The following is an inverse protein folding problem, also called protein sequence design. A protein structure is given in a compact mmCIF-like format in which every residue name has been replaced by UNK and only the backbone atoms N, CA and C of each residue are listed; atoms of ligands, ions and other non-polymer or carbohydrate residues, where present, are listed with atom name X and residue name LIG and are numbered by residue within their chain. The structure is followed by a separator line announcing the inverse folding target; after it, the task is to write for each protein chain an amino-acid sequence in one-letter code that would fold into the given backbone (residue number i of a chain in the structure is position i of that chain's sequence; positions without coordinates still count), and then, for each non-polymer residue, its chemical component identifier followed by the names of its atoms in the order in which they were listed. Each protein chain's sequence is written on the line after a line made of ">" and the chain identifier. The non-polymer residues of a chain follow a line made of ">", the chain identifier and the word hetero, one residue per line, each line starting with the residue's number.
data_IF_699535652205
#
_entry.id   IF_699535652205
#
_cell.length_a   1.000
_cell.length_b   1.000
_cell.length_c   1.000
_cell.angle_alpha   90.00
_cell.angle_beta   90.00
_cell.angle_gamma   90.00
#
_symmetry.space_group_name_H-M   'P 1'
#
loop_
_entity.id
_entity.type
_entity.pdbx_description
1 polymer ?
#
# COMPACT_ATOMS: atom_id res chain seq x y z
N UNK A 1 20.93 15.68 -28.38
CA UNK A 1 20.48 15.99 -27.32
C UNK A 1 20.76 15.68 -25.51
N UNK A 2 20.74 16.16 -24.76
CA UNK A 2 21.20 16.38 -23.55
C UNK A 2 20.29 15.60 -22.58
N UNK A 3 19.76 14.46 -22.59
CA UNK A 3 18.84 14.28 -21.15
C UNK A 3 18.99 13.75 -20.18
N UNK A 4 18.64 14.36 -19.02
CA UNK A 4 18.81 14.12 -17.40
C UNK A 4 17.63 12.92 -17.11
N UNK A 5 18.24 11.57 -16.75
CA UNK A 5 17.03 10.45 -16.53
C UNK A 5 17.38 10.32 -14.92
N UNK A 6 16.63 9.80 -14.21
CA UNK A 6 16.53 9.10 -12.88
C UNK A 6 15.20 8.13 -12.64
N UNK A 7 15.70 7.02 -12.57
CA UNK A 7 15.16 5.93 -12.31
C UNK A 7 14.60 5.28 -10.60
N UNK A 8 13.29 4.62 -10.76
CA UNK A 8 12.89 4.49 -9.24
C UNK A 8 11.92 3.55 -9.40
N UNK A 9 12.23 2.51 -7.96
CA UNK A 9 11.32 1.09 -7.86
C UNK A 9 10.35 1.61 -6.81
N UNK A 10 9.40 1.87 -6.28
CA UNK A 10 8.49 1.90 -5.08
C UNK A 10 7.83 1.26 -4.45
N UNK A 11 7.35 0.74 -3.22
CA UNK A 11 7.09 -0.39 -2.68
C UNK A 11 5.16 -0.17 -2.76
N UNK A 12 4.49 -0.93 -2.79
CA UNK A 12 3.02 -0.77 -1.99
C UNK A 12 3.31 -0.91 -0.76
N UNK A 13 2.22 -0.80 0.04
CA UNK A 13 1.63 -0.29 1.39
C UNK A 13 0.50 -0.94 1.74
N UNK A 14 0.41 -1.74 2.82
CA UNK A 14 -1.14 -1.89 3.55
C UNK A 14 -1.56 -1.36 5.25
N UNK A 15 -2.27 -0.89 5.39
CA UNK A 15 -2.56 -0.38 6.19
C UNK A 15 -3.43 -1.45 6.94
N UNK A 16 -2.71 -1.47 8.10
CA UNK A 16 -3.12 -2.29 9.35
C UNK A 16 -3.70 -1.22 10.33
N UNK A 17 -3.53 0.18 10.40
CA UNK A 17 -4.44 1.02 10.94
C UNK A 17 -5.00 1.72 10.07
N UNK A 18 -6.10 2.02 9.68
CA UNK A 18 -7.11 2.18 8.32
C UNK A 18 -7.24 4.15 8.34
N UNK A 19 -6.76 4.67 7.29
CA UNK A 19 -7.19 5.80 6.95
C UNK A 19 -7.98 5.89 5.86
N UNK A 20 -8.96 6.69 6.31
CA UNK A 20 -10.59 6.75 5.92
C UNK A 20 -10.97 8.49 6.17
N UNK A 21 -11.25 9.17 4.96
CA UNK A 21 -11.43 10.42 5.57
C UNK A 21 -10.74 11.53 5.50
N UNK A 22 -10.89 12.33 4.75
CA UNK A 22 -9.98 13.95 5.17
C UNK A 22 -10.67 14.96 5.52
N UNK A 23 -9.54 15.33 6.42
CA UNK A 23 -10.17 16.77 7.21
C UNK A 23 -10.20 18.08 6.08
N UNK A 24 -9.26 17.84 5.19
CA UNK A 24 -8.77 18.90 4.48
C UNK A 24 -9.06 18.17 2.63
N UNK A 25 -9.03 18.56 1.87
CA UNK A 25 -9.43 17.64 0.43
C UNK A 25 -8.86 18.26 -0.44
N UNK A 26 -7.79 19.93 -0.23
CA UNK A 26 -7.01 20.06 -1.60
C UNK A 26 -5.79 20.14 -0.62
N UNK A 27 -5.47 20.05 0.62
CA UNK A 27 -4.17 18.94 1.15
C UNK A 27 -3.93 17.53 1.63
N UNK A 28 -4.92 16.92 1.39
CA UNK A 28 -5.30 15.54 1.34
C UNK A 28 -4.60 15.14 3.06
N UNK A 29 -4.97 16.15 3.96
CA UNK A 29 -5.26 16.25 5.46
C UNK A 29 -5.68 15.34 5.73
N UNK A 30 -5.52 13.82 6.82
CA UNK A 30 -6.65 13.33 7.17
C UNK A 30 -7.46 13.32 8.49
N UNK A 31 -8.41 12.45 9.21
CA UNK A 31 -9.40 12.92 9.94
C UNK A 31 -8.59 11.97 11.03
N UNK A 32 -7.75 11.36 10.46
CA UNK A 32 -6.81 10.36 11.36
C UNK A 32 -5.28 9.86 11.17
N UNK A 33 -4.60 9.67 11.87
CA UNK A 33 -2.93 8.76 12.02
C UNK A 33 -3.41 7.68 11.28
N UNK A 34 -2.49 7.06 10.56
CA UNK A 34 -2.51 5.35 10.22
C UNK A 34 -1.43 4.88 10.01
N UNK A 35 -1.17 3.44 10.40
CA UNK A 35 -0.34 2.83 10.34
C UNK A 35 -0.32 1.77 9.08
N UNK A 36 1.12 1.20 8.63
CA UNK A 36 1.08 0.56 7.35
C UNK A 36 2.44 -0.41 7.38
N UNK A 37 2.21 -1.90 7.12
CA UNK A 37 3.51 -2.09 6.25
C UNK A 37 3.72 -2.12 5.13
N UNK A 38 4.90 -1.99 4.71
CA UNK A 38 5.54 -1.91 3.09
C UNK A 38 6.04 -3.16 2.70
N UNK A 39 5.52 -3.46 2.06
CA UNK A 39 5.53 -4.78 0.73
C UNK A 39 6.61 -5.06 -0.21
N UNK A 40 7.03 -6.00 0.10
CA UNK A 40 8.89 -6.40 -0.83
C UNK A 40 8.22 -5.81 -2.29
N UNK A 41 8.86 -4.88 -2.75
CA UNK A 41 9.42 -4.67 -4.35
C UNK A 41 10.17 -5.69 -5.06
N UNK A 42 10.37 -6.94 -4.48
CA UNK A 42 10.57 -8.20 -5.67
C UNK A 42 9.33 -8.71 -6.05
N UNK A 43 8.00 -8.43 -5.14
CA UNK A 43 6.49 -9.32 -5.19
C UNK A 43 5.83 -8.14 -5.74
N UNK A 44 6.13 -6.92 -5.28
CA UNK A 44 4.73 -5.84 -5.92
C UNK A 44 5.32 -4.24 -5.69
N UNK A 45 5.04 -3.73 -7.31
CA UNK A 45 6.37 -2.82 -7.46
C UNK A 45 5.68 -1.70 -8.34
N UNK A 46 6.32 -0.56 -8.22
CA UNK A 46 5.71 0.72 -9.57
C UNK A 46 7.26 0.88 -9.63
N UNK A 47 7.92 0.86 -11.39
CA UNK A 47 9.03 1.52 -12.05
C UNK A 47 8.35 3.07 -12.09
N UNK A 48 9.21 3.90 -11.86
CA UNK A 48 9.06 5.09 -12.74
C UNK A 48 10.62 5.62 -12.68
N UNK A 49 10.54 5.66 -14.50
CA UNK A 49 11.97 6.45 -14.75
C UNK A 49 11.06 8.05 -15.45
N UNK A 50 11.93 9.12 -15.00
CA UNK A 50 11.75 10.95 -14.98
C UNK A 50 12.72 11.30 -15.91
N UNK A 51 12.53 11.67 -16.73
CA UNK A 51 13.51 12.71 -17.49
C UNK A 51 13.43 14.26 -17.76
N UNK A 52 14.20 14.95 -17.94
CA UNK A 52 14.26 16.35 -18.06
C UNK A 52 15.57 16.89 -19.30
N UNK A 53 15.26 17.69 -20.03
CA UNK A 53 15.97 18.12 -20.96
C UNK A 53 15.94 19.85 -21.50
N UNK A 54 16.72 20.41 -21.92
CA UNK A 54 16.20 21.59 -22.74
C UNK A 54 15.29 21.24 -23.86
N UNK A 55 15.74 20.57 -24.22
CA UNK A 55 14.54 20.11 -25.91
C UNK A 55 12.97 20.21 -24.96
N UNK A 56 12.33 19.65 -24.08
CA UNK A 56 11.43 19.25 -23.44
C UNK A 56 11.04 20.63 -22.81
N UNK A 57 9.73 20.89 -23.37
CA UNK A 57 8.95 21.70 -23.33
C UNK A 57 7.59 21.64 -22.55
N UNK A 58 6.83 20.49 -22.38
CA UNK A 58 5.91 20.23 -21.63
C UNK A 58 6.31 18.59 -21.10
N UNK A 59 5.37 18.74 -19.66
CA UNK A 59 5.30 17.44 -18.72
C UNK A 59 4.12 16.70 -19.77
N UNK A 60 4.93 15.27 -19.18
CA UNK A 60 4.32 14.31 -20.11
C UNK A 60 3.95 13.00 -19.13
N UNK A 61 3.22 12.01 -19.27
CA UNK A 61 3.29 11.10 -18.51
C UNK A 61 2.78 9.30 -19.01
N UNK A 62 3.40 8.38 -19.36
CA UNK A 62 3.16 7.16 -19.42
C UNK A 62 2.98 6.62 -18.55
N UNK A 63 1.68 5.89 -18.58
CA UNK A 63 1.21 4.88 -17.63
C UNK A 63 1.21 3.51 -17.78
N UNK A 64 1.81 2.29 -18.13
CA UNK A 64 1.81 0.90 -18.49
C UNK A 64 1.88 1.00 -20.26
N UNK A 65 2.69 2.27 -20.62
CA UNK A 65 2.64 2.11 -21.85
C UNK A 65 1.32 3.23 -22.57
N UNK A 66 0.52 3.73 -22.15
CA UNK A 66 -0.02 4.49 -22.44
C UNK A 66 -0.40 5.87 -21.88
N UNK A 67 0.04 7.23 -22.52
CA UNK A 67 -0.14 8.76 -22.48
C UNK A 67 -1.10 8.84 -21.78
N UNK A 68 -0.93 9.33 -20.24
CA UNK A 68 -2.05 9.74 -19.18
C UNK A 68 -2.05 10.99 -18.95
N UNK A 69 -3.10 11.55 -18.72
CA UNK A 69 -3.08 13.32 -18.61
C UNK A 69 -2.40 13.36 -16.96
N UNK A 70 -1.68 14.51 -17.06
CA UNK A 70 -1.16 15.08 -16.03
C UNK A 70 -1.94 16.53 -15.54
N UNK A 71 -3.38 16.59 -15.53
CA UNK A 71 -4.13 17.77 -15.47
C UNK A 71 -4.63 17.84 -14.03
N UNK A 72 -4.47 16.48 -13.57
CA UNK A 72 -5.63 16.66 -12.39
C UNK A 72 -4.54 17.29 -11.21
N UNK A 73 -5.71 17.72 -10.34
CA UNK A 73 -4.96 18.78 -9.46
C UNK A 73 -3.95 18.64 -8.41
N UNK A 74 -4.40 17.07 -8.32
CA UNK A 74 -3.32 16.64 -7.24
C UNK A 74 -1.99 16.67 -8.00
N UNK A 75 -1.86 15.71 -9.55
CA UNK A 75 -0.78 15.47 -9.82
C UNK A 75 0.07 16.99 -10.50
N UNK A 76 -0.81 17.75 -10.47
CA UNK A 76 -0.03 19.61 -10.27
C UNK A 76 0.39 20.14 -9.66
N UNK A 77 0.14 19.64 -8.32
CA UNK A 77 0.28 20.14 -6.83
C UNK A 77 1.34 19.05 -6.72
N UNK A 78 1.95 18.35 -6.79
CA UNK A 78 3.15 17.24 -6.20
C UNK A 78 4.51 17.99 -7.90
N UNK A 79 3.89 17.92 -8.85
CA UNK A 79 5.02 18.88 -9.92
C UNK A 79 5.21 20.10 -9.09
N UNK A 80 4.28 21.02 -8.75
CA UNK A 80 4.58 22.14 -8.73
C UNK A 80 5.55 22.16 -7.10
N UNK A 81 5.64 21.02 -6.20
CA UNK A 81 6.08 21.42 -5.08
C UNK A 81 7.14 21.13 -5.35
N UNK A 82 7.53 19.75 -5.85
CA UNK A 82 9.08 19.46 -6.63
C UNK A 82 9.89 20.44 -7.41
N UNK A 83 9.37 20.93 -8.21
CA UNK A 83 9.85 21.82 -9.18
C UNK A 83 10.15 23.33 -7.98
N UNK A 84 9.33 23.64 -7.71
CA UNK A 84 9.64 24.60 -6.48
C UNK A 84 10.83 24.30 -5.82
N UNK A 85 11.15 23.07 -4.90
CA UNK A 85 12.63 22.53 -3.86
C UNK A 85 13.51 22.75 -5.52
N UNK A 86 13.30 22.52 -6.46
CA UNK A 86 14.58 22.39 -7.22
C UNK A 86 15.15 23.83 -7.42
N UNK A 87 14.06 24.93 -7.86
CA UNK A 87 14.24 25.79 -8.17
C UNK A 87 15.16 26.91 -6.85
N UNK A 88 14.51 26.40 -5.51
CA UNK A 88 15.35 27.03 -5.00
C UNK A 88 16.60 26.48 -4.58
N UNK A 89 17.36 25.28 -5.19
CA UNK A 89 18.72 24.77 -4.86
C UNK A 89 19.06 25.89 -6.31
N UNK A 90 18.26 26.02 -7.42
CA UNK A 90 19.22 26.56 -8.47
C UNK A 90 19.34 28.20 -8.59
N UNK A 91 18.53 29.16 -7.48
CA UNK A 91 18.40 30.29 -6.97
C UNK A 91 19.72 30.59 -6.37
N UNK A 92 19.90 29.36 -5.36
CA UNK A 92 21.27 29.61 -4.41
C UNK A 92 22.80 29.40 -5.33
N UNK A 93 22.48 28.09 -6.72
CA UNK A 93 23.97 28.15 -6.92
C UNK A 93 23.62 28.37 -8.61
N UNK A 94 23.79 29.32 -9.53
CA UNK A 94 23.54 29.82 -10.60
C UNK A 94 24.35 28.74 -11.93
N UNK A 95 25.30 27.84 -11.18
CA UNK A 95 25.87 26.66 -11.81
C UNK A 95 25.01 25.59 -12.00
N UNK A 96 24.00 25.13 -11.68
CA UNK A 96 23.23 24.10 -11.32
C UNK A 96 21.86 24.53 -13.05
N UNK A 97 22.18 23.41 -13.45
CA UNK A 97 21.42 22.86 -14.45
C UNK A 97 20.25 23.72 -14.35
N UNK A 98 19.16 24.23 -15.31
CA UNK A 98 17.98 25.01 -14.53
C UNK A 98 17.01 23.62 -14.70
N UNK A 99 16.66 22.58 -14.33
CA UNK A 99 15.61 21.03 -14.54
C UNK A 99 14.22 22.33 -13.87
N UNK A 100 14.05 23.00 -13.17
CA UNK A 100 12.78 23.43 -12.54
C UNK A 100 12.31 24.26 -14.06
N UNK A 101 12.51 24.52 -15.02
CA UNK A 101 11.97 24.99 -15.95
C UNK A 101 11.88 24.66 -17.28
N UNK A 102 11.88 23.21 -17.81
CA UNK A 102 12.52 22.11 -18.29
C UNK A 102 11.05 21.63 -18.31
N UNK A 103 10.35 20.78 -19.46
CA UNK A 103 9.45 19.60 -19.35
C UNK A 103 10.10 18.60 -18.68
N UNK A 104 9.17 17.97 -17.95
CA UNK A 104 9.35 16.19 -17.41
C UNK A 104 8.76 15.34 -18.00
N UNK A 105 9.57 14.11 -18.90
CA UNK A 105 9.06 12.99 -18.97
C UNK A 105 8.87 12.00 -18.14
N UNK A 106 7.70 11.81 -17.74
CA UNK A 106 7.49 10.34 -17.12
C UNK A 106 6.88 9.20 -17.23
N UNK A 107 7.85 8.01 -16.94
CA UNK A 107 6.97 6.37 -17.58
C UNK A 107 7.31 6.16 -16.57
N UNK A 108 6.10 5.64 -16.00
CA UNK A 108 5.79 4.35 -14.67
C UNK A 108 4.93 3.11 -15.24
N UNK A 109 5.40 2.19 -15.03
CA UNK A 109 4.74 0.80 -15.10
C UNK A 109 4.67 0.20 -13.68
N UNK A 110 3.21 -0.52 -13.66
CA UNK A 110 3.46 -1.57 -12.33
C UNK A 110 3.81 -3.31 -12.68
N UNK A 111 4.11 -4.06 -11.63
CA UNK A 111 4.54 -5.39 -12.35
C UNK A 111 3.41 -6.29 -11.64
N UNK A 112 2.37 -5.52 -10.81
CA UNK A 112 1.14 -6.00 -10.83
C UNK A 112 -0.38 -5.22 -11.12
N UNK A 113 -1.16 -6.19 -11.58
CA UNK A 113 -2.37 -5.30 -12.75
C UNK A 113 -3.18 -4.18 -11.81
N UNK A 114 -3.44 -3.42 -12.56
CA UNK A 114 -3.88 -2.45 -11.97
C UNK A 114 -5.37 -2.21 -11.30
N UNK A 115 -6.29 -3.12 -12.08
CA UNK A 115 -7.73 -3.95 -11.61
C UNK A 115 -7.33 -4.50 -10.62
N UNK A 116 -6.18 -5.19 -9.35
CA UNK A 116 -6.31 -6.12 -8.78
C UNK A 116 -6.61 -5.25 -7.19
N UNK A 117 -6.92 -4.07 -7.43
CA UNK A 117 -7.11 -3.28 -6.30
C UNK A 117 -6.11 -2.82 -5.19
N UNK A 118 -5.35 -3.22 -5.51
CA UNK A 118 -3.42 -3.38 -4.66
C UNK A 118 -3.19 -1.79 -4.30
N UNK A 119 -3.86 -0.84 -4.30
CA UNK A 119 -3.35 0.28 -3.39
C UNK A 119 -2.14 1.22 -4.39
N UNK A 120 -2.40 0.98 -5.57
CA UNK A 120 -1.27 0.78 -7.35
C UNK A 120 -1.16 2.81 -7.07
N UNK A 121 -2.66 3.81 -7.05
CA UNK A 121 -2.17 4.80 -6.70
C UNK A 121 -0.94 5.37 -5.90
N UNK A 122 -1.22 4.81 -4.51
CA UNK A 122 0.27 4.91 -3.66
C UNK A 122 1.20 4.33 -3.79
N UNK A 123 1.61 4.09 -4.37
CA UNK A 123 2.84 2.97 -5.18
C UNK A 123 3.42 4.04 -6.19
N UNK A 124 2.45 4.18 -7.01
CA UNK A 124 2.76 5.14 -8.31
C UNK A 124 2.91 6.81 -7.81
N UNK A 125 2.50 7.26 -7.00
CA UNK A 125 2.50 8.49 -6.61
C UNK A 125 4.14 8.65 -5.64
N UNK A 126 4.57 8.02 -4.81
CA UNK A 126 5.65 7.43 -4.35
C UNK A 126 6.91 7.56 -5.05
N UNK A 127 6.73 6.63 -6.13
CA UNK A 127 7.69 6.60 -7.39
C UNK A 127 7.86 7.70 -7.80
N UNK A 128 7.01 8.22 -8.38
CA UNK A 128 6.85 9.58 -9.15
C UNK A 128 7.47 10.88 -8.56
N UNK A 129 7.44 11.07 -7.28
CA UNK A 129 7.66 12.02 -5.85
C UNK A 129 9.46 11.74 -5.76
N UNK A 130 9.57 10.02 -5.62
CA UNK A 130 11.22 9.99 -5.60
C UNK A 130 11.72 9.80 -6.37
N UNK A 131 11.11 9.78 -7.92
CA UNK A 131 11.85 9.59 -9.07
C UNK A 131 12.61 11.09 -9.17
N UNK A 132 11.43 11.93 -9.61
CA UNK A 132 11.66 13.30 -9.82
C UNK A 132 12.69 14.16 -9.22
N UNK A 133 12.29 13.36 -7.33
CA UNK A 133 13.93 14.24 -6.31
C UNK A 133 14.72 13.84 -6.52
N UNK A 134 14.96 12.65 -6.85
CA UNK A 134 16.55 11.87 -7.45
C UNK A 134 16.78 12.83 -8.97
N UNK A 135 15.98 12.81 -9.79
CA UNK A 135 16.16 13.52 -10.87
C UNK A 135 16.95 15.20 -10.84
N UNK A 136 16.05 15.93 -9.53
CA UNK A 136 16.69 16.90 -9.24
C UNK A 136 17.50 16.94 -8.20
N UNK A 137 18.15 15.98 -7.40
CA UNK A 137 19.15 15.67 -6.33
C UNK A 137 18.66 16.60 -5.33
N UNK A 138 17.35 16.88 -4.83
CA UNK A 138 16.54 17.50 -3.98
C UNK A 138 17.13 16.74 -2.30
N UNK A 139 17.82 17.76 -1.44
CA UNK A 139 18.34 17.17 -0.26
C UNK A 139 17.45 17.02 1.02
N UNK A 140 16.80 17.18 0.31
CA UNK A 140 15.19 16.87 1.47
C UNK A 140 15.08 15.64 1.97
N UNK A 141 14.90 15.32 3.30
CA UNK A 141 14.65 14.11 3.66
C UNK A 141 13.16 13.25 3.10
N UNK A 142 13.21 11.62 3.13
CA UNK A 142 11.86 10.91 2.43
C UNK A 142 10.81 11.67 4.18
N UNK A 143 10.72 11.91 4.30
CA UNK A 143 9.75 12.35 5.63
C UNK A 143 9.04 14.02 5.17
N UNK A 144 10.30 15.07 4.95
CA UNK A 144 9.41 16.34 4.28
C UNK A 144 8.85 15.82 2.42
N UNK A 145 9.80 14.89 1.95
CA UNK A 145 9.23 14.58 0.40
C UNK A 145 8.20 14.10 0.88
N UNK A 146 7.70 13.29 1.97
CA UNK A 146 6.47 12.35 1.86
C UNK A 146 5.01 13.49 2.40
N UNK A 147 5.28 14.64 2.57
CA UNK A 147 4.19 16.11 2.37
C UNK A 147 4.10 16.32 0.98
N UNK A 148 4.54 16.02 0.21
CA UNK A 148 4.35 16.27 -1.60
C UNK A 148 3.80 15.12 -1.75
N UNK A 149 4.04 13.78 -1.70
CA UNK A 149 3.05 12.64 -1.65
C UNK A 149 1.98 12.21 -1.49
N UNK A 150 1.56 13.10 -0.41
CA UNK A 150 0.58 13.01 0.55
C UNK A 150 -0.54 13.97 -0.43
N UNK A 151 0.27 14.98 -1.41
CA UNK A 151 -0.59 15.75 -1.67
C UNK A 151 -1.44 15.24 -3.17
N UNK A 152 -0.54 14.00 -3.88
CA UNK A 152 -0.83 13.23 -4.95
C UNK A 152 -1.99 12.25 -4.58
N UNK A 153 -1.37 11.77 -3.77
CA UNK A 153 -2.20 10.78 -2.87
C UNK A 153 -2.23 10.22 -1.28
N UNK A 154 -3.25 10.76 -0.56
CA UNK A 154 -2.70 10.53 0.72
C UNK A 154 -1.67 9.38 1.27
N UNK A 155 -2.39 8.16 1.44
CA UNK A 155 -1.44 7.07 1.12
C UNK A 155 -0.45 6.81 0.69
N UNK A 156 0.27 7.35 -0.10
CA UNK A 156 1.04 7.64 -1.28
C UNK A 156 2.65 7.75 0.04
N UNK A 157 2.13 8.81 1.02
CA UNK A 157 3.54 9.58 1.54
C UNK A 157 4.03 7.96 2.76
N UNK A 158 3.35 7.00 3.16
CA UNK A 158 3.82 5.93 4.02
C UNK A 158 4.60 4.91 3.21
N UNK A 159 4.72 4.81 1.42
CA UNK A 159 5.48 4.52 0.65
C UNK A 159 6.51 4.78 0.10
N UNK A 160 7.12 6.02 1.13
CA UNK A 160 8.79 6.49 0.97
C UNK A 160 9.06 6.32 1.97
N UNK A 161 8.64 5.11 3.05
CA UNK A 161 9.96 3.92 3.74
C UNK A 161 9.14 2.44 3.77
N UNK A 162 10.28 1.77 4.35
CA UNK A 162 9.93 0.53 4.28
C UNK A 162 9.43 0.18 6.07
N UNK A 163 9.46 -0.88 5.79
CA UNK A 163 9.31 -1.76 7.25
C UNK A 163 7.90 -1.21 7.51
N UNK A 164 7.92 -0.31 8.89
CA UNK A 164 6.87 -0.17 9.45
C UNK A 164 6.09 1.44 9.46
N UNK A 165 5.30 2.05 8.89
CA UNK A 165 5.66 3.30 8.28
C UNK A 165 3.87 4.05 9.06
N UNK A 166 4.25 5.05 9.72
CA UNK A 166 3.12 5.71 10.41
C UNK A 166 2.61 7.23 9.17
N UNK A 167 1.66 7.29 8.74
CA UNK A 167 1.29 8.45 8.46
C UNK A 167 0.82 9.38 9.96
N UNK A 168 1.49 10.36 10.27
CA UNK A 168 1.06 11.24 11.36
C UNK A 168 0.06 12.28 10.49
N UNK A 169 -1.64 12.25 11.15
CA UNK A 169 -2.62 12.96 10.86
C UNK A 169 -1.80 14.83 11.04
N UNK A 170 -1.18 15.35 11.61
CA UNK A 170 -0.78 16.32 11.97
C UNK A 170 -1.70 17.26 12.65
N UNK A 171 -1.76 18.24 12.88
CA UNK A 171 -2.56 19.68 13.80
C UNK A 171 -2.53 20.92 13.05
N UNK A 172 -2.01 21.44 12.58
CA UNK A 172 -1.52 22.28 11.86
C UNK A 172 -2.41 22.70 10.56
N UNK A 173 -2.74 23.55 10.28
CA UNK A 173 -3.76 23.78 8.87
C UNK A 173 -2.63 23.89 7.25
N UNK A 174 -1.68 24.15 8.03
CA UNK A 174 -0.78 24.17 6.46
C UNK A 174 -0.33 23.14 6.16
N UNK A 175 -0.48 21.87 6.94
CA UNK A 175 -0.64 20.59 6.62
C UNK A 175 1.15 20.14 7.06
N UNK A 176 1.64 20.98 7.35
CA UNK A 176 3.28 20.74 7.05
C UNK A 176 4.05 19.88 8.42
N UNK A 177 3.17 19.66 9.13
CA UNK A 177 3.19 18.21 9.88
C UNK A 177 2.65 16.96 9.65
N UNK A 178 2.48 16.98 8.90
CA UNK A 178 1.02 15.76 8.18
C UNK A 178 1.60 14.95 7.35
N UNK A 179 3.05 14.48 8.23
CA UNK A 179 3.63 13.57 7.04
C UNK A 179 3.83 11.83 7.79
N UNK A 180 4.47 11.17 6.85
CA UNK A 180 5.22 10.48 7.28
C UNK A 180 6.46 9.99 7.83
N UNK A 181 6.43 9.18 8.53
CA UNK A 181 7.33 8.62 9.89
C UNK A 181 7.62 6.86 9.94
N UNK A 182 8.46 6.84 9.92
CA UNK A 182 9.48 5.36 10.03
C UNK A 182 8.67 5.09 11.86
N UNK A 183 8.33 3.65 11.59
CA UNK A 183 8.17 3.50 13.10
C UNK A 183 8.97 2.83 13.64
N UNK A 184 9.18 1.55 12.66
CA UNK A 184 10.18 0.44 12.50
C UNK A 184 10.83 0.48 11.47
N UNK A 185 12.33 -0.26 10.81
CA UNK A 185 12.31 -0.55 9.68
C UNK A 185 12.43 -1.67 9.53
N UNK A 186 12.86 -2.22 8.30
CA UNK A 186 12.87 -3.59 7.66
C UNK A 186 13.53 -4.48 8.82
N UNK A 187 14.45 -4.50 9.11
CA UNK A 187 15.34 -5.45 9.83
C UNK A 187 14.78 -5.74 11.55
N UNK A 188 14.05 -4.76 11.62
CA UNK A 188 13.64 -4.57 13.41
C UNK A 188 12.86 -6.47 13.22
N UNK A 189 11.71 -5.77 12.52
CA UNK A 189 10.82 -7.20 12.73
C UNK A 189 10.94 -7.71 11.19
N UNK A 190 11.62 -8.52 10.73
CA UNK A 190 11.61 -9.80 8.65
C UNK A 190 10.65 -10.27 8.83
N UNK A 191 10.11 -10.94 9.75
CA UNK A 191 9.53 -12.65 9.76
C UNK A 191 8.20 -12.31 9.44
N UNK A 192 7.38 -11.08 9.38
CA UNK A 192 6.41 -10.80 8.93
C UNK A 192 6.27 -10.49 7.80
N UNK A 193 4.78 -11.61 7.24
CA UNK A 193 4.82 -12.34 6.06
C UNK A 193 3.49 -11.47 5.79
N UNK A 194 3.00 -11.94 4.49
CA UNK A 194 1.59 -11.40 4.15
C UNK A 194 1.26 -11.62 2.73
N UNK A 195 0.20 -12.97 2.81
CA UNK A 195 -0.96 -13.69 1.72
C UNK A 195 -2.02 -12.60 1.26
N UNK A 196 -1.80 -12.25 -0.02
CA UNK A 196 -2.84 -11.63 -0.33
C UNK A 196 -4.11 -12.42 -1.21
N UNK A 197 -4.75 -12.08 -0.90
CA UNK A 197 -6.27 -13.17 -1.76
C UNK A 197 -6.87 -12.37 -2.74
N UNK A 198 -6.53 -12.47 -3.96
CA UNK A 198 -7.30 -11.47 -4.64
C UNK A 198 -8.55 -12.03 -4.93
N UNK A 199 -10.03 -11.23 -4.11
CA UNK A 199 -11.08 -12.01 -4.95
C UNK A 199 -11.90 -11.47 -5.60
N UNK A 200 -12.65 -11.90 -6.24
CA UNK A 200 -13.64 -11.94 -7.67
C UNK A 200 -14.08 -11.10 -7.73
N UNK A 201 -13.63 -9.63 -7.76
CA UNK A 201 -14.73 -8.55 -7.60
C UNK A 201 -15.27 -7.80 -9.39
N UNK A 202 -16.87 -8.09 -9.22
CA UNK A 202 -17.35 -6.50 -9.89
C UNK A 202 -16.53 -5.30 -9.65
N UNK A 203 -16.43 -4.58 -10.78
CA UNK A 203 -15.66 -2.99 -11.18
C UNK A 203 -16.48 -2.27 -9.56
N UNK A 204 -15.36 -1.45 -9.08
CA UNK A 204 -15.72 -1.25 -7.57
C UNK A 204 -16.53 -0.09 -7.90
N UNK A 205 -17.86 -0.47 -7.03
CA UNK A 205 -19.01 0.46 -7.45
C UNK A 205 -18.74 2.15 -6.67
N UNK A 206 -18.02 1.87 -5.75
CA UNK A 206 -17.03 3.33 -4.84
C UNK A 206 -16.04 3.59 -4.86
N UNK A 207 -15.38 4.43 -5.69
CA UNK A 207 -14.20 4.68 -5.57
C UNK A 207 -13.60 4.97 -3.70
N UNK A 208 -12.43 5.01 -3.45
CA UNK A 208 -12.38 5.26 -2.42
C UNK A 208 -12.36 7.07 -1.58
N UNK A 209 -12.04 7.94 -2.87
CA UNK A 209 -12.25 9.37 -2.49
C UNK A 209 -13.71 9.91 -2.61
N UNK A 210 -14.49 9.47 -3.29
CA UNK A 210 -16.05 9.41 -2.75
C UNK A 210 -16.47 8.66 -1.40
N UNK A 211 -16.08 7.34 -1.42
CA UNK A 211 -17.01 7.18 0.19
C UNK A 211 -16.28 7.36 1.11
N UNK A 212 -14.92 7.60 1.33
CA UNK A 212 -13.87 8.38 2.62
C UNK A 212 -15.01 9.41 2.58
N UNK A 213 -15.43 10.43 2.07
CA UNK A 213 -15.83 11.86 2.13
C UNK A 213 -17.50 11.61 2.12
N UNK A 214 -18.03 10.76 1.65
CA UNK A 214 -19.55 10.04 2.46
C UNK A 214 -19.59 9.88 3.52
N UNK A 215 -18.49 8.89 3.99
CA UNK A 215 -18.31 8.75 5.44
C UNK A 215 -18.31 9.94 6.16
N UNK A 216 -17.28 10.48 6.31
CA UNK A 216 -17.44 12.04 6.98
C UNK A 216 -18.04 12.50 7.14
N UNK A 217 -19.08 12.49 6.15
CA UNK A 217 -20.33 13.61 5.73
C UNK A 217 -21.48 12.59 6.51
N UNK A 218 -21.95 11.79 6.93
CA UNK A 218 -22.95 10.66 6.97
C UNK A 218 -22.88 9.78 7.81
N UNK A 219 -21.64 9.30 8.78
CA UNK A 219 -21.49 8.25 9.68
C UNK A 219 -21.71 8.79 10.85
N UNK A 220 -22.65 8.55 12.06
CA UNK A 220 -22.40 9.05 13.21
C UNK A 220 -21.20 7.96 14.01
N UNK A 221 -20.60 7.16 13.89
CA UNK A 221 -20.02 5.95 14.05
C UNK A 221 -18.32 6.33 13.41
N UNK A 222 -18.40 7.16 12.52
CA UNK A 222 -17.11 7.77 12.04
C UNK A 222 -16.53 8.82 13.18
N UNK A 223 -17.26 9.71 13.94
CA UNK A 223 -17.11 10.61 14.52
C UNK A 223 -16.49 9.82 15.91
N UNK A 224 -16.79 8.75 16.68
CA UNK A 224 -16.12 7.89 17.75
C UNK A 224 -14.97 7.36 17.23
N UNK A 225 -15.16 6.66 16.00
CA UNK A 225 -13.73 6.00 15.41
C UNK A 225 -12.58 6.76 15.09
N UNK A 226 -12.84 8.84 14.89
CA UNK A 226 -11.51 8.98 14.91
C UNK A 226 -11.24 9.95 15.97
N UNK A 227 -12.18 10.40 16.54
CA UNK A 227 -12.00 10.88 18.39
C UNK A 227 -11.38 9.76 19.24
N UNK A 228 -11.81 8.77 19.51
CA UNK A 228 -11.10 7.65 20.28
C UNK A 228 -10.88 6.78 20.65
N UNK A 229 -11.37 5.75 19.24
CA UNK A 229 -10.75 4.86 18.65
C UNK A 229 -9.53 4.43 18.53
N UNK A 230 -9.04 5.47 16.79
CA UNK A 230 -8.28 5.43 16.44
C UNK A 230 -6.81 6.07 16.80
N UNK A 231 -7.07 7.21 17.89
CA UNK A 231 -5.58 7.90 18.75
C UNK A 231 -5.62 6.67 19.55
N UNK A 232 -6.49 5.84 20.05
CA UNK A 232 -5.93 4.47 20.93
C UNK A 232 -4.63 3.60 20.38
N UNK A 233 -5.61 2.81 19.35
CA UNK A 233 -5.02 2.36 18.22
C UNK A 233 -3.57 2.55 17.98
N UNK A 234 -3.70 3.70 17.57
CA UNK A 234 -1.97 4.45 16.78
C UNK A 234 -0.93 4.44 18.09
N UNK A 235 -1.17 4.48 19.67
CA UNK A 235 -0.22 4.49 20.14
C UNK A 235 -0.22 2.58 20.25
N UNK A 236 -1.22 1.90 20.74
CA UNK A 236 -1.14 0.13 21.08
C UNK A 236 -0.08 -0.15 19.85
N UNK A 237 -0.57 0.52 18.57
CA UNK A 237 -0.14 -0.42 16.95
C UNK A 237 1.37 0.00 17.25
N UNK A 238 1.76 0.90 17.40
CA UNK A 238 3.56 1.16 17.68
C UNK A 238 3.88 0.59 18.04
N UNK A 239 3.51 0.27 19.83
CA UNK A 239 3.85 -0.33 20.64
C UNK A 239 4.39 -1.53 20.45
N UNK A 240 2.95 -2.31 19.80
CA UNK A 240 3.09 -3.86 19.32
C UNK A 240 4.27 -3.98 18.74
N UNK A 241 4.80 -2.85 17.35
CA UNK A 241 5.74 -2.97 16.32
C UNK A 241 7.22 -2.77 16.91
N UNK A 242 6.76 -2.07 17.65
CA UNK A 242 8.46 -1.70 18.77
C UNK A 242 8.81 -2.76 19.44
N UNK A 243 7.84 -3.60 19.92
CA UNK A 243 8.06 -4.90 20.59
C UNK A 243 8.16 -5.86 20.03
N UNK A 244 7.64 -6.28 18.83
CA UNK A 244 7.07 -7.50 18.11
C UNK A 244 6.24 -8.20 18.70
N UNK A 245 4.95 -7.63 19.73
CA UNK A 245 4.08 -8.52 20.27
C UNK A 245 3.10 -8.62 18.79
N UNK A 246 3.08 -9.78 18.22
CA UNK A 246 2.24 -10.52 17.43
C UNK A 246 1.01 -10.78 17.35
N UNK A 247 0.43 -10.74 18.92
CA UNK A 247 -0.94 -11.43 19.15
C UNK A 247 -1.70 -10.04 19.25
N UNK A 248 -1.14 -8.93 19.84
CA UNK A 248 -1.49 -7.68 19.98
C UNK A 248 -1.63 -6.98 18.52
N UNK A 249 -0.33 -6.74 17.50
CA UNK A 249 -0.63 -6.31 16.19
C UNK A 249 -1.14 -6.85 15.48
N UNK A 250 -1.99 -8.51 15.36
CA UNK A 250 -2.86 -9.05 14.85
C UNK A 250 -4.40 -8.55 15.10
N UNK A 251 -4.58 -8.65 16.47
CA UNK A 251 -5.52 -8.19 17.06
C UNK A 251 -6.38 -6.81 16.41
N UNK A 252 -5.62 -5.73 17.03
CA UNK A 252 -5.77 -4.76 16.12
C UNK A 252 -6.18 -4.36 14.57
N UNK A 253 -4.77 -5.08 13.87
CA UNK A 253 -5.07 -5.18 12.41
C UNK A 253 -6.42 -5.57 12.10
N UNK A 254 -7.07 -6.71 12.80
CA UNK A 254 -8.54 -7.33 12.32
C UNK A 254 -9.56 -6.12 12.69
N UNK A 255 -9.54 -5.72 14.17
CA UNK A 255 -10.13 -5.02 14.95
C UNK A 255 -10.47 -3.30 14.15
N UNK A 256 -9.19 -2.93 13.76
CA UNK A 256 -9.13 -2.07 12.71
C UNK A 256 -10.07 -2.26 11.15
N UNK A 257 -9.57 -3.01 10.76
CA UNK A 257 -10.10 -3.63 9.14
C UNK A 257 -11.73 -3.46 9.82
N UNK A 258 -12.35 -4.28 10.23
CA UNK A 258 -13.31 -4.76 10.85
C UNK A 258 -14.39 -3.17 10.99
N UNK A 259 -13.67 -2.11 12.03
CA UNK A 259 -14.25 -0.74 12.27
C UNK A 259 -14.42 0.40 11.56
N UNK A 260 -13.17 -0.34 10.10
CA UNK A 260 -13.44 1.27 9.03
C UNK A 260 -14.43 0.36 8.06
N UNK A 261 -14.42 -1.05 8.25
CA UNK A 261 -15.79 -1.35 7.29
C UNK A 261 -16.82 -1.01 7.77
N UNK A 262 -17.47 -1.03 9.20
CA UNK A 262 -18.31 -0.41 9.24
C UNK A 262 -19.19 0.11 9.60
N UNK A 263 -18.03 1.67 9.18
CA UNK A 263 -18.22 3.10 9.52
C UNK A 263 -18.41 3.43 8.02
N UNK A 264 -18.21 2.31 6.96
CA UNK A 264 -18.58 2.32 5.51
C UNK A 264 -19.67 1.89 5.49
N UNK A 265 -20.42 0.85 6.25
CA UNK A 265 -21.66 0.32 6.47
C UNK A 265 -22.82 1.31 6.83
N UNK A 266 -22.07 2.38 8.21
CA UNK A 266 -23.08 3.49 8.44
C UNK A 266 -23.01 4.67 7.41
N UNK A 267 -22.55 4.37 6.87
CA UNK A 267 -22.23 6.17 5.88
C UNK A 267 -24.01 5.67 4.87
N UNK A 268 -24.62 6.92 4.14
CA UNK A 268 -25.80 7.14 3.68
C UNK A 268 -26.04 7.26 2.48
N UNK A 269 -26.08 7.03 1.40
CA UNK A 269 -25.90 5.56 1.23
C UNK A 269 -24.93 4.64 1.29
N UNK A 270 -25.07 3.35 2.10
CA UNK A 270 -24.23 2.43 2.69
C UNK A 270 -23.12 1.81 1.33
N UNK A 271 -21.65 2.34 1.53
CA UNK A 271 -21.19 1.95 1.36
C UNK A 271 -20.30 -0.15 1.70
N UNK A 272 -20.47 -0.88 0.39
CA UNK A 272 -19.94 -2.35 0.98
C UNK A 272 -18.78 -2.53 0.06
N UNK A 273 -17.63 -2.86 0.42
CA UNK A 273 -16.52 -3.20 0.05
C UNK A 273 -16.43 -4.61 0.20
N UNK A 274 -16.38 -5.11 1.34
CA UNK A 274 -16.05 -6.77 1.84
C UNK A 274 -17.60 -7.87 0.82
N UNK A 275 -17.13 -8.62 0.10
CA UNK A 275 -18.11 -9.07 -0.07
C UNK A 275 -18.51 -10.58 0.44
N UNK A 276 -19.63 -11.59 0.32
CA UNK A 276 -19.59 -12.89 1.12
C UNK A 276 -18.20 -13.67 1.20
N UNK A 277 -17.30 -13.61 0.05
CA UNK A 277 -16.06 -14.55 -0.24
C UNK A 277 -14.91 -13.53 1.09
N UNK A 278 -14.96 -12.31 1.14
CA UNK A 278 -14.42 -11.58 2.20
C UNK A 278 -14.69 -12.49 3.56
N UNK A 279 -15.75 -12.04 3.60
CA UNK A 279 -16.70 -12.66 5.10
C UNK A 279 -16.10 -14.20 5.20
N UNK A 280 -16.39 -15.04 4.24
CA UNK A 280 -15.94 -16.49 4.99
C UNK A 280 -14.30 -16.83 5.03
N UNK A 281 -13.27 -16.01 4.52
CA UNK A 281 -12.32 -15.55 4.93
C UNK A 281 -11.88 -15.03 6.18
N UNK A 282 -12.75 -14.02 6.47
CA UNK A 282 -12.55 -13.68 8.06
C UNK A 282 -13.17 -15.25 8.72
N UNK A 283 -14.10 -15.45 8.37
CA UNK A 283 -14.72 -16.98 9.73
C UNK A 283 -13.35 -18.06 9.18
N UNK A 284 -12.76 -18.16 8.72
CA UNK A 284 -11.69 -19.31 8.45
C UNK A 284 -10.64 -18.46 9.21
N UNK A 285 -10.00 -17.36 8.93
CA UNK A 285 -8.97 -16.57 9.96
C UNK A 285 -9.06 -17.24 11.70
N UNK A 286 -10.25 -16.63 11.60
CA UNK A 286 -10.70 -17.24 12.69
C UNK A 286 -10.20 -18.46 13.55
N UNK A 287 -11.17 -19.44 12.76
CA UNK A 287 -11.06 -20.96 12.89
C UNK A 287 -9.54 -21.53 13.08
N UNK A 288 -8.96 -20.76 12.03
CA UNK A 288 -7.69 -21.40 12.38
C UNK A 288 -6.81 -20.58 13.54
N UNK A 289 -6.61 -19.12 14.07
CA UNK A 289 -6.82 -18.91 15.16
C UNK A 289 -7.02 -19.87 16.29
N UNK A 290 -8.15 -19.70 16.53
CA UNK A 290 -8.98 -21.21 17.13
C UNK A 290 -8.43 -22.44 17.49
N UNK A 291 -8.32 -23.04 16.16
CA UNK A 291 -8.06 -24.63 16.34
C UNK A 291 -6.38 -24.71 17.22
N UNK A 292 -5.82 -23.68 17.07
CA UNK A 292 -4.13 -23.44 16.88
C UNK A 292 -4.32 -23.29 18.53
N UNK A 293 -5.20 -22.74 19.25
CA UNK A 293 -5.05 -21.79 20.45
C UNK A 293 -4.70 -20.88 20.52
N UNK A 294 -4.25 -20.18 19.69
CA UNK A 294 -3.38 -19.00 19.74
C UNK A 294 -3.54 -18.05 18.29
N UNK A 295 -3.32 -16.85 18.05
CA UNK A 295 -2.90 -16.24 16.68
C UNK A 295 -1.96 -16.57 15.73
N UNK A 296 -2.69 -17.03 14.84
CA UNK A 296 -1.61 -17.69 13.77
C UNK A 296 -1.78 -16.82 12.74
N UNK A 297 -2.78 -15.84 12.28
CA UNK A 297 -2.58 -15.32 10.94
C UNK A 297 -3.71 -13.88 11.36
N UNK A 298 -3.66 -13.03 10.91
CA UNK A 298 -4.66 -11.34 10.88
C UNK A 298 -4.67 -10.96 9.20
N UNK A 299 -6.01 -10.83 9.74
CA UNK A 299 -6.86 -10.56 8.44
C UNK A 299 -6.55 -9.12 8.37
N UNK A 300 -6.50 -8.38 7.15
CA UNK A 300 -7.00 -6.67 7.30
C UNK A 300 -7.62 -6.66 5.64
N UNK A 301 -8.65 -6.01 5.22
CA UNK A 301 -9.53 -5.62 3.70
C UNK A 301 -9.18 -4.00 3.68
N UNK A 302 -8.83 -3.61 2.63
CA UNK A 302 -9.09 -2.40 2.28
C UNK A 302 -10.12 -2.16 1.63
N UNK A 303 -10.17 -0.70 1.00
CA UNK A 303 -11.46 -0.20 -0.26
C UNK A 303 -11.77 -1.33 -1.38
N UNK A 304 -12.37 -2.59 -1.13
CA UNK A 304 -12.60 -3.68 -1.72
C UNK A 304 -12.21 -4.81 -0.84
N UNK A 305 -12.85 -6.64 -1.63
CA UNK A 305 -13.08 -7.52 -1.47
C UNK A 305 -11.88 -8.53 -0.93
N UNK A 306 -10.85 -7.74 -1.41
CA UNK A 306 -9.43 -8.46 -1.22
C UNK A 306 -9.20 -8.68 0.04
N UNK A 307 -8.66 -9.97 0.68
CA UNK A 307 -7.99 -10.29 1.89
C UNK A 307 -6.71 -10.14 1.65
N UNK A 308 -6.31 -9.40 2.85
CA UNK A 308 -4.24 -9.54 3.06
C UNK A 308 -4.23 -10.04 4.56
N UNK A 309 -3.76 -11.44 4.07
CA UNK A 309 -3.73 -11.97 5.42
C UNK A 309 -1.65 -12.21 5.98
N UNK A 310 -1.63 -11.28 7.11
CA UNK A 310 -0.55 -11.07 8.07
C UNK A 310 -0.30 -12.49 8.92
N UNK A 311 0.69 -12.98 8.59
CA UNK A 311 1.13 -13.61 9.59
C UNK A 311 2.99 -14.03 9.88
N UNK A 312 3.43 -14.23 10.57
CA UNK A 312 4.85 -14.49 11.08
C UNK A 312 5.28 -15.78 10.13
N UNK A 313 6.59 -15.81 9.52
CA UNK A 313 7.22 -17.13 8.75
C UNK A 313 7.19 -18.24 9.65
N UNK A 314 7.54 -18.36 11.11
CA UNK A 314 7.28 -19.53 11.54
C UNK A 314 6.02 -20.46 11.76
N UNK A 315 4.77 -19.42 11.31
CA UNK A 315 3.20 -19.98 11.53
C UNK A 315 3.22 -20.47 10.26
N UNK A 316 3.76 -20.44 8.81
CA UNK A 316 3.65 -20.21 7.35
C UNK A 316 3.38 -21.88 7.15
N UNK A 317 3.71 -22.73 7.61
CA UNK A 317 3.06 -24.28 7.30
C UNK A 317 2.36 -24.65 8.04
N UNK A 318 1.84 -23.75 9.19
CA UNK A 318 0.50 -23.94 10.04
C UNK A 318 -0.58 -23.05 8.99
N UNK A 319 -0.42 -22.41 8.85
CA UNK A 319 -1.37 -21.32 8.52
C UNK A 319 -1.61 -22.30 6.42
N UNK A 320 -0.77 -22.10 5.72
CA UNK A 320 -1.14 -23.01 4.65
C UNK A 320 -1.04 -24.09 4.94
N UNK A 321 -1.14 -25.11 6.01
CA UNK A 321 -1.99 -26.39 5.88
C UNK A 321 -3.82 -25.96 5.70
N UNK A 322 -4.12 -24.92 5.84
CA UNK A 322 -5.63 -24.96 5.87
C UNK A 322 -5.66 -23.80 4.23
N UNK A 323 -5.09 -22.67 4.21
CA UNK A 323 -5.09 -21.62 2.81
C UNK A 323 -4.31 -22.34 1.44
N UNK A 324 -3.35 -23.69 1.53
CA UNK A 324 -3.37 -24.18 0.33
C UNK A 324 -4.24 -25.19 0.21
N UNK A 325 -4.52 -26.15 1.12
CA UNK A 325 -5.53 -27.04 1.44
C UNK A 325 -6.94 -26.48 0.48
N UNK A 326 -7.31 -25.51 0.87
CA UNK A 326 -8.44 -24.36 0.07
C UNK A 326 -8.53 -23.69 -1.34
N UNK A 327 -7.25 -23.21 -1.89
CA UNK A 327 -6.47 -22.56 -2.70
C UNK A 327 -5.90 -23.02 -3.73
N UNK A 328 -5.80 -24.04 -3.54
CA UNK A 328 -4.42 -25.35 -4.85
C UNK A 328 -4.53 -24.92 -5.63
N UNK A 329 -5.68 -25.00 -6.22
CA UNK A 329 -6.06 -24.09 -8.21
C UNK A 329 -6.21 -23.38 -8.11
N UNK A 330 -5.89 -22.36 -7.26
CA UNK A 330 -5.91 -20.71 -7.38
C UNK A 330 -4.45 -20.69 -7.67
N UNK A 331 -3.98 -19.80 -9.13
CA UNK A 331 -2.91 -19.46 -9.81
C UNK A 331 -1.86 -18.47 -8.38
N UNK A 332 -0.52 -18.42 -8.67
CA UNK A 332 0.22 -17.71 -7.94
C UNK A 332 1.23 -18.34 -6.76
N UNK A 333 1.17 -19.74 -5.96
CA UNK A 333 2.21 -20.66 -5.53
C UNK A 333 3.06 -20.98 -5.50
N UNK A 334 3.19 -20.55 -7.13
CA UNK A 334 4.51 -21.41 -7.50
C UNK A 334 5.31 -20.53 -7.77
N UNK A 335 5.12 -19.11 -7.08
CA UNK A 335 6.21 -17.43 -7.36
C UNK A 335 7.04 -17.69 -6.18
N UNK A 336 6.99 -18.31 -5.02
CA UNK A 336 7.24 -18.87 -4.09
C UNK A 336 7.44 -20.29 -2.81
N UNK A 337 7.18 -20.94 -4.07
CA UNK A 337 7.42 -22.45 -3.09
C UNK A 337 7.29 -23.47 -4.05
N UNK A 338 8.23 -24.77 -4.40
CA UNK A 338 8.25 -25.50 -5.16
C UNK A 338 7.12 -26.71 -4.82
N UNK A 339 7.06 -27.46 -5.87
CA UNK A 339 5.66 -28.76 -5.60
C UNK A 339 6.08 -29.64 -4.63
N UNK A 340 7.68 -29.38 -4.32
CA UNK A 340 7.49 -30.58 -2.79
C UNK A 340 7.01 -29.38 -1.45
N UNK A 341 7.08 -28.38 -1.86
CA UNK A 341 6.81 -26.99 0.23
C UNK A 341 5.32 -27.37 -0.23
N UNK A 342 4.75 -27.18 -1.40
CA UNK A 342 3.45 -27.36 -1.39
C UNK A 342 2.24 -28.72 -1.07
N UNK A 343 3.18 -29.82 -1.39
CA UNK A 343 2.79 -31.52 -0.70
C UNK A 343 3.05 -31.16 0.60
N UNK A 344 4.05 -30.59 1.16
CA UNK A 344 4.35 -30.81 2.43
C UNK A 344 3.53 -30.32 3.30
N UNK A 345 2.97 -28.79 3.09
CA UNK A 345 1.51 -28.37 3.35
C UNK A 345 0.60 -29.19 3.50
N UNK A 346 0.27 -29.79 2.65
CA UNK A 346 -0.81 -31.05 2.43
C UNK A 346 -0.74 -31.97 3.71
N UNK A 347 0.56 -32.34 3.70
CA UNK A 347 0.89 -32.97 4.64
C UNK A 347 0.84 -32.80 5.74
N UNK A 348 1.08 -32.14 6.28
CA UNK A 348 0.95 -31.38 7.45
C UNK A 348 -0.86 -31.21 7.46
N UNK A 349 -1.83 -30.73 7.06
CA UNK A 349 -2.74 -30.68 7.07
C UNK A 349 -3.19 -31.93 7.13
N UNK A 350 -3.58 -32.99 6.52
CA UNK A 350 -3.75 -34.39 6.60
C UNK A 350 -3.39 -35.18 8.54
N UNK A 351 -2.03 -35.10 8.64
CA UNK A 351 -1.02 -35.28 9.85
C UNK A 351 -2.19 -34.52 10.88
N UNK A 352 -1.94 -32.94 11.00
CA UNK A 352 -2.29 -32.68 12.32
C UNK A 352 -3.26 -31.69 12.34
N UNK A 353 -4.11 -31.81 11.12
CA UNK A 353 -5.07 -30.94 10.91
C UNK A 353 -6.05 -31.45 10.85
N UNK A 354 -6.69 -32.30 9.65
CA UNK A 354 -7.63 -32.75 9.32
C UNK A 354 -8.42 -33.95 10.24
N UNK A 355 -7.86 -34.86 11.20
CA UNK A 355 -8.75 -35.49 12.40
C UNK A 355 -9.26 -34.69 13.32
N UNK A 356 -8.64 -33.50 13.36
CA UNK A 356 -8.95 -32.90 15.15
C UNK A 356 -10.09 -31.50 14.46
N UNK A 357 -10.71 -31.19 13.46
CA UNK A 357 -11.38 -30.11 12.46
C UNK A 357 -12.48 -30.25 12.99
N UNK A 358 -12.98 -29.20 14.29
CA UNK A 358 -14.28 -28.96 14.72
C UNK A 358 -15.34 -28.63 13.73
N UNK A 359 -15.04 -28.06 12.42
CA UNK A 359 -15.88 -27.67 11.41
C UNK A 359 -15.62 -27.91 10.14
N UNK A 360 -16.36 -28.17 9.24
CA UNK A 360 -15.90 -28.48 7.69
C UNK A 360 -15.44 -27.38 7.16
N UNK A 361 -14.31 -27.77 6.17
CA UNK A 361 -13.88 -26.46 5.20
C UNK A 361 -14.92 -26.65 3.72
N UNK A 362 -14.91 -24.92 3.34
CA UNK A 362 -15.75 -24.36 2.75
C UNK A 362 -14.67 -24.80 0.91
N UNK A 363 -15.04 -25.94 0.44
CA UNK A 363 -13.94 -26.20 -0.82
C UNK A 363 -14.70 -24.80 -2.05
N UNK A 364 -15.61 -24.68 -1.72
CA UNK A 364 -15.91 -23.50 -3.14
C UNK A 364 -15.71 -21.91 -2.75
N UNK A 365 -15.23 -21.71 -1.18
CA UNK A 365 -14.84 -20.36 -1.07
C UNK A 365 -13.45 -20.36 -2.36
N UNK A 366 -12.70 -21.14 -2.70
CA UNK A 366 -11.69 -20.87 -3.93
C UNK A 366 -11.86 -20.46 -4.89
N UNK A 367 -13.66 -20.51 -5.57
CA UNK A 367 -14.42 -19.91 -6.63
C UNK A 367 -14.26 -18.15 -6.50
N UNK A 368 -14.32 -18.03 -5.25
CA UNK A 368 -14.27 -16.45 -5.04
C UNK A 368 -12.96 -15.66 -5.57
N UNK A 369 -11.92 -16.65 -5.29
CA UNK A 369 -10.67 -16.00 -5.48
C UNK A 369 -9.72 -16.38 -6.73
N UNK A 370 -9.26 -15.64 -7.36
CA UNK A 370 -8.74 -15.44 -8.75
C UNK A 370 -6.80 -15.56 -8.50
N UNK A 371 -6.26 -14.99 -7.33
CA UNK A 371 -5.00 -14.90 -7.52
C UNK A 371 -4.63 -15.16 -6.00
N UNK A 372 -3.28 -15.84 -5.57
CA UNK A 372 -2.58 -15.57 -4.47
C UNK A 372 -1.51 -15.12 -4.54
N UNK A 373 -1.13 -14.12 -4.16
CA UNK A 373 -0.01 -13.18 -3.83
C UNK A 373 0.68 -13.36 -2.33
N UNK A 374 2.06 -13.98 -2.65
CA UNK A 374 2.40 -14.17 -1.58
C UNK A 374 4.01 -13.02 -1.14
N UNK A 375 4.04 -12.41 0.06
CA UNK A 375 5.16 -11.31 0.11
C UNK A 375 5.42 -11.24 1.48
N UNK A 376 5.72 -10.16 1.92
CA UNK A 376 6.67 -9.91 3.12
C UNK A 376 6.83 -8.44 3.49
N UNK A 377 7.61 -8.02 4.54
CA UNK A 377 7.68 -6.64 4.91
C UNK A 377 8.81 -6.67 4.40
N UNK A 378 8.80 -4.72 3.08
CA UNK A 378 9.92 -4.95 2.68
C UNK A 378 10.54 -3.59 2.52
N UNK A 379 11.73 -2.98 1.68
CA UNK A 379 12.27 -2.03 1.75
C UNK A 379 11.19 -0.52 1.09
N UNK A 380 11.66 0.58 1.60
CA UNK A 380 11.54 1.84 0.79
C UNK A 380 11.77 1.78 -0.28
N UNK A 381 11.71 2.71 -1.14
CA UNK A 381 11.54 3.37 -2.79
C UNK A 381 13.20 3.39 -2.91
N UNK A 382 13.73 2.33 -4.26
CA UNK A 382 15.45 1.94 -4.50
C UNK A 382 15.80 2.79 -5.81
N UNK A 383 16.73 2.99 -5.98
CA UNK A 383 17.44 3.60 -6.66
C UNK A 383 17.54 2.65 -8.16
N UNK A 384 17.18 2.48 -9.36
CA UNK A 384 17.53 1.13 -10.28
C UNK A 384 18.25 2.01 -11.57
N UNK A 385 19.60 1.45 -12.13
CA UNK A 385 20.09 1.17 -13.24
C UNK A 385 18.91 0.95 -14.77
N UNK A 386 17.79 0.47 -14.19
CA UNK A 386 16.74 -0.34 -15.32
C UNK A 386 15.87 1.10 -15.66
N UNK A 387 15.60 1.91 -16.75
CA UNK A 387 15.15 2.81 -17.34
C UNK A 387 14.27 2.48 -18.27
N UNK A 388 12.68 2.90 -17.91
CA UNK A 388 11.25 2.76 -18.77
C UNK A 388 11.65 3.99 -20.13
N UNK A 389 12.84 4.98 -20.15
CA UNK A 389 13.20 6.28 -20.79
C UNK A 389 14.17 5.77 -22.13
N UNK A 390 14.10 5.78 -22.88
CA UNK A 390 15.18 6.22 -23.96
C UNK A 390 15.95 7.23 -23.97
N UNK A 391 17.40 6.98 -23.40
CA UNK A 391 18.17 8.30 -22.85
C UNK A 391 18.43 9.11 -24.51
N UNK A 392 18.20 8.85 -25.68
CA UNK A 392 18.80 9.40 -26.67
C UNK A 392 17.50 10.26 -27.09
N UNK A 393 16.39 10.05 -26.77
CA UNK A 393 15.28 10.93 -27.68
C UNK A 393 14.25 11.18 -26.43
N UNK A 394 14.55 10.88 -24.65
CA UNK A 394 13.52 11.05 -23.87
C UNK A 394 12.01 10.76 -24.04
N UNK A 395 11.75 9.13 -24.74
CA UNK A 395 10.61 9.02 -24.92
C UNK A 395 10.61 7.52 -24.07
N UNK A 396 8.93 7.21 -24.06
CA UNK A 396 9.41 5.47 -23.75
C UNK A 396 10.06 4.89 -24.78
N UNK A 397 10.52 3.70 -24.32
CA UNK A 397 11.62 2.29 -24.77
C UNK A 397 10.58 1.46 -25.60
#
# INVERSE_FOLDING_TARGET
>A
MVYHIASTTAPVNIATLKYWGKRDKALNLPTNSSISVTLSQEDLRTLTSAATGPELKQDKLWLNGKEESLESERTQQCLKGLRKLRKELEDKDSNLPKFSNWGLHIVSENNFPTAAGLASSAAGFAALVVAIARLYQLPQSMSELSEIARQGSGSACRSLFGGYVAWEMGEKEDGSDSKAVEISPLEHWPQMKAAILVVNASKKDTPSTSGMQLTVKTSELFQERVKNVVPQRFTHMKEAIEHKNWPKFAELTMRDSNSFHATCLDSYPPIFYMNDTSKKIIKLCHAINEFYGKTVVAYTFDAGPNAVLYYLQENEAKLFAFIYKLFDKVPGWETKFSNQDLQEFLSVYEKDVSGKLPFELDDEVQNGVSRVILTQVGPGPLSTKESLIDENTGLPK
#
